data_IF_914378317177
#
_entry.id   IF_914378317177
#
_cell.length_a   1.000
_cell.length_b   1.000
_cell.length_c   1.000
_cell.angle_alpha   90.00
_cell.angle_beta   90.00
_cell.angle_gamma   90.00
#
_symmetry.space_group_name_H-M   'P 1'
#
loop_
_entity.id
_entity.type
_entity.pdbx_description
1 polymer ?
#
# COMPACT_ATOMS: atom_id res chain seq x y z
N UNK A 1 4.81 -13.03 2.51
CA UNK A 1 4.26 -14.04 2.29
C UNK A 1 5.91 -14.40 1.29
N UNK A 2 6.86 -13.30 0.72
CA UNK A 2 7.78 -13.89 -0.06
C UNK A 2 9.13 -14.70 1.23
N UNK A 3 8.86 -14.44 2.41
CA UNK A 3 9.75 -14.88 3.57
C UNK A 3 9.21 -16.66 3.60
N UNK A 4 7.96 -16.93 3.35
CA UNK A 4 7.23 -18.51 3.67
C UNK A 4 7.42 -19.06 2.20
N UNK A 5 7.97 -18.78 0.92
CA UNK A 5 7.66 -19.15 -0.02
C UNK A 5 9.14 -19.28 -0.49
N UNK A 6 9.93 -18.14 -0.18
CA UNK A 6 11.96 -18.52 -0.45
C UNK A 6 12.47 -18.46 0.38
N UNK A 7 11.77 -18.79 1.55
CA UNK A 7 12.76 -18.49 2.89
C UNK A 7 13.00 -17.56 3.58
N UNK A 8 12.94 -17.20 5.11
CA UNK A 8 13.75 -16.64 5.74
C UNK A 8 14.91 -16.47 5.45
N UNK A 9 15.47 -15.63 4.30
CA UNK A 9 16.81 -15.51 3.98
C UNK A 9 17.72 -14.36 3.95
N UNK A 10 18.70 -14.38 4.32
CA UNK A 10 19.37 -13.42 4.95
C UNK A 10 19.67 -12.91 3.93
N UNK A 11 19.69 -12.86 2.76
CA UNK A 11 19.62 -12.02 1.35
C UNK A 11 18.52 -11.27 0.96
N UNK A 12 16.98 -11.56 1.04
CA UNK A 12 16.00 -11.03 0.90
C UNK A 12 16.36 -10.12 1.81
N UNK A 13 16.79 -9.76 3.36
CA UNK A 13 16.47 -8.92 4.00
C UNK A 13 17.50 -7.59 3.69
N UNK A 14 18.83 -8.40 3.70
CA UNK A 14 19.84 -7.95 2.86
C UNK A 14 19.93 -6.83 1.72
N UNK A 15 19.26 -7.70 0.36
CA UNK A 15 18.76 -6.70 -0.63
C UNK A 15 18.06 -5.68 -0.15
N UNK A 16 16.86 -6.17 0.45
CA UNK A 16 15.80 -5.10 0.97
C UNK A 16 16.29 -3.94 1.24
N UNK A 17 17.39 -4.32 2.30
CA UNK A 17 18.32 -3.08 3.20
C UNK A 17 19.11 -2.26 2.15
N UNK A 18 19.74 -2.65 1.05
CA UNK A 18 20.26 -2.01 0.42
C UNK A 18 19.55 -1.04 -0.64
N UNK A 19 18.62 -1.43 -0.62
CA UNK A 19 17.18 -1.02 -1.90
C UNK A 19 16.76 0.59 -0.93
N UNK A 20 16.44 -0.05 0.13
CA UNK A 20 16.57 1.27 1.24
C UNK A 20 16.93 2.02 1.90
N UNK A 21 18.62 1.74 1.58
CA UNK A 21 19.45 2.51 1.64
C UNK A 21 19.94 3.37 0.63
N UNK A 22 19.51 3.33 -0.76
CA UNK A 22 19.53 4.00 -1.55
C UNK A 22 18.40 4.89 -2.04
N UNK A 23 17.71 4.68 -1.76
CA UNK A 23 15.67 5.44 -1.37
C UNK A 23 16.04 6.22 -0.13
N UNK A 24 16.24 5.85 0.92
CA UNK A 24 15.84 7.03 2.56
C UNK A 24 16.64 8.05 2.30
N UNK A 25 15.46 9.05 3.05
CA UNK A 25 16.21 10.38 3.69
C UNK A 25 16.29 10.15 5.43
N UNK A 26 17.43 10.28 5.33
CA UNK A 26 17.51 10.45 6.93
C UNK A 26 16.76 10.92 7.89
N UNK A 27 15.76 10.79 8.83
CA UNK A 27 15.00 11.36 9.60
C UNK A 27 15.26 11.51 11.34
N UNK A 28 15.82 12.54 12.00
CA UNK A 28 16.32 12.81 12.94
C UNK A 28 15.90 13.73 13.99
N UNK A 29 14.41 13.97 14.32
CA UNK A 29 13.92 13.55 15.40
C UNK A 29 12.43 12.74 15.62
N UNK A 30 12.65 11.90 16.78
CA UNK A 30 11.16 11.79 17.06
C UNK A 30 10.57 13.25 17.68
N UNK A 31 8.94 13.68 17.38
CA UNK A 31 8.52 15.17 17.88
C UNK A 31 8.11 14.97 19.30
N UNK A 32 7.47 13.80 19.52
CA UNK A 32 6.92 13.33 20.59
C UNK A 32 7.32 13.98 21.92
N UNK A 33 8.29 14.01 22.29
CA UNK A 33 8.97 14.40 23.40
C UNK A 33 9.87 15.68 23.41
N UNK A 34 9.91 16.76 22.11
CA UNK A 34 9.92 17.83 21.61
C UNK A 34 8.77 18.87 21.45
N UNK A 35 7.59 18.63 21.42
CA UNK A 35 6.60 19.36 21.06
C UNK A 35 5.99 19.33 22.17
N UNK A 36 5.43 20.14 23.34
CA UNK A 36 4.56 20.35 24.57
C UNK A 36 3.37 20.71 24.00
N UNK A 37 1.86 19.91 24.63
CA UNK A 37 0.77 20.49 24.23
C UNK A 37 -0.33 20.11 25.11
N UNK A 38 -1.02 20.70 26.01
CA UNK A 38 -2.25 20.76 26.54
C UNK A 38 -2.85 19.44 26.54
N UNK A 39 -3.57 18.51 26.93
CA UNK A 39 -4.28 17.70 26.70
C UNK A 39 -5.48 18.36 25.73
N UNK A 40 -5.40 17.65 24.58
CA UNK A 40 -6.46 17.86 23.59
C UNK A 40 -7.68 17.19 23.74
N UNK A 41 -8.59 17.62 22.92
CA UNK A 41 -10.25 17.08 22.97
C UNK A 41 -10.18 16.92 21.71
N UNK A 42 -11.12 15.91 21.82
CA UNK A 42 -11.17 14.63 19.94
C UNK A 42 -11.75 15.64 18.71
N UNK A 43 -12.22 16.58 19.34
CA UNK A 43 -12.85 17.78 17.70
C UNK A 43 -11.61 18.59 17.67
N UNK A 44 -10.41 18.43 18.21
CA UNK A 44 -9.14 19.51 18.19
C UNK A 44 -8.40 18.41 17.59
N UNK A 45 -8.10 17.52 18.19
CA UNK A 45 -7.18 16.62 17.68
C UNK A 45 -7.62 16.48 15.81
N UNK A 46 -8.60 15.72 15.79
CA UNK A 46 -9.82 16.01 14.29
C UNK A 46 -9.14 17.56 13.29
N UNK A 47 -9.36 18.32 14.12
CA UNK A 47 -9.23 19.35 14.00
C UNK A 47 -8.04 20.00 12.84
N UNK A 48 -7.09 19.54 14.03
CA UNK A 48 -5.64 19.15 13.79
C UNK A 48 -5.49 18.81 12.42
N UNK A 49 -5.23 17.91 12.83
CA UNK A 49 -5.18 16.50 11.26
C UNK A 49 -5.75 16.89 10.08
N UNK A 50 -6.60 17.33 10.54
CA UNK A 50 -7.73 17.51 9.12
C UNK A 50 -6.92 18.42 8.36
N UNK A 51 -6.18 19.59 8.93
CA UNK A 51 -5.71 20.47 8.53
C UNK A 51 -4.06 20.50 8.36
N UNK A 52 -3.60 19.32 8.55
CA UNK A 52 -2.03 19.19 8.91
C UNK A 52 -1.52 20.50 9.42
N UNK A 53 -2.34 20.83 10.80
CA UNK A 53 -1.07 21.65 11.60
C UNK A 53 -0.23 21.38 12.28
N UNK A 54 1.37 21.68 11.58
CA UNK A 54 2.24 21.23 12.17
C UNK A 54 2.69 22.49 13.32
N UNK A 55 3.80 21.98 14.31
CA UNK A 55 4.20 20.61 14.86
C UNK A 55 2.87 20.11 15.77
N UNK A 56 1.82 20.67 15.79
CA UNK A 56 0.58 20.31 16.60
C UNK A 56 0.17 18.89 16.56
N UNK A 57 0.25 18.60 15.17
CA UNK A 57 -0.10 17.13 14.35
C UNK A 57 0.03 16.09 15.53
N UNK A 58 1.48 16.39 15.52
CA UNK A 58 2.38 14.84 16.24
C UNK A 58 1.85 14.74 17.72
N UNK A 59 1.64 15.42 18.45
CA UNK A 59 1.00 15.51 19.67
C UNK A 59 -0.49 15.04 19.92
N UNK A 60 -1.50 15.55 18.61
CA UNK A 60 -2.64 15.25 18.15
C UNK A 60 -2.66 13.57 18.34
N UNK A 61 -1.76 13.16 16.77
CA UNK A 61 -1.77 11.84 16.80
C UNK A 61 -1.75 10.68 18.12
N UNK A 62 -0.41 11.43 18.75
CA UNK A 62 0.01 10.64 19.80
C UNK A 62 -0.69 10.36 21.29
N UNK A 63 -1.51 12.02 21.28
CA UNK A 63 -2.43 12.23 22.17
C UNK A 63 -3.80 11.19 22.06
N UNK A 64 -4.19 11.14 20.75
CA UNK A 64 -5.43 10.56 19.97
C UNK A 64 -4.86 8.82 20.61
N UNK A 65 -3.57 8.17 20.18
CA UNK A 65 -3.31 6.78 20.32
C UNK A 65 -3.17 6.43 21.92
N UNK A 66 -3.01 7.45 22.84
CA UNK A 66 -3.03 6.87 23.97
C UNK A 66 -4.07 7.29 24.99
N UNK A 67 -4.86 8.01 24.31
CA UNK A 67 -6.96 7.66 24.88
C UNK A 67 -7.33 6.99 24.61
N UNK A 68 -7.34 5.93 23.12
CA UNK A 68 -8.56 5.42 22.10
C UNK A 68 -7.30 4.09 21.44
N UNK A 69 -6.35 3.57 22.09
CA UNK A 69 -5.68 2.59 20.94
C UNK A 69 -5.27 3.36 19.34
N UNK A 70 -4.61 2.59 18.99
CA UNK A 70 -4.28 2.65 17.45
C UNK A 70 -5.70 2.23 16.40
N UNK A 71 -6.37 1.43 17.01
CA UNK A 71 -7.20 0.95 16.14
C UNK A 71 -8.47 2.11 15.74
N UNK A 72 -8.41 2.79 16.63
CA UNK A 72 -10.03 3.57 16.51
C UNK A 72 -9.12 4.94 15.99
N UNK A 73 -7.94 5.57 15.76
CA UNK A 73 -6.99 5.86 15.13
C UNK A 73 -6.83 5.77 13.28
N UNK A 74 -6.30 4.50 13.30
CA UNK A 74 -7.52 3.58 12.07
C UNK A 74 -8.22 3.30 11.50
N UNK A 75 -9.07 3.63 12.05
CA UNK A 75 -10.34 3.29 11.84
C UNK A 75 -10.85 4.48 11.28
N UNK A 76 -10.69 5.60 11.95
CA UNK A 76 -11.29 7.08 11.11
C UNK A 76 -10.50 7.37 10.35
N UNK A 77 -9.62 7.20 9.95
CA UNK A 77 -8.51 7.16 8.40
C UNK A 77 -9.30 6.03 6.97
N UNK A 78 -9.39 4.95 7.73
CA UNK A 78 -10.12 4.01 7.07
C UNK A 78 -11.18 4.25 6.30
N UNK A 79 -11.66 5.02 6.82
CA UNK A 79 -13.44 5.22 6.31
C UNK A 79 -13.12 6.79 5.52
N UNK A 80 -12.03 6.94 5.58
CA UNK A 80 -11.68 8.91 4.56
C UNK A 80 -11.22 7.61 3.24
N UNK A 81 -10.05 6.98 3.82
CA UNK A 81 -9.58 6.52 2.81
C UNK A 81 -10.90 5.52 1.55
N UNK A 82 -11.90 5.00 2.02
CA UNK A 82 -13.12 4.28 1.77
C UNK A 82 -13.71 5.49 1.13
N UNK A 83 -13.67 6.76 1.25
CA UNK A 83 -14.90 7.33 1.00
C UNK A 83 -14.49 8.14 -0.78
N UNK A 84 -13.10 8.06 -1.17
CA UNK A 84 -12.57 8.18 -2.15
C UNK A 84 -11.94 7.82 -3.25
N UNK A 85 -11.58 7.47 -4.24
CA UNK A 85 -10.61 6.64 -5.44
C UNK A 85 -9.77 7.58 -5.32
N UNK A 86 -8.49 7.70 -4.86
CA UNK A 86 -7.62 8.36 -5.02
C UNK A 86 -6.21 7.61 -6.30
N UNK A 87 -5.37 8.42 -6.74
CA UNK A 87 -4.10 7.78 -8.13
C UNK A 87 -3.82 6.24 -7.34
N UNK A 88 -3.86 5.35 -8.30
CA UNK A 88 -2.97 4.50 -7.62
C UNK A 88 -3.33 3.65 -6.31
N UNK A 89 -4.28 4.06 -5.71
CA UNK A 89 -4.49 3.57 -4.48
C UNK A 89 -3.27 3.63 -3.01
N UNK A 90 -2.78 4.76 -3.19
CA UNK A 90 -1.87 4.62 -2.69
C UNK A 90 -2.22 4.90 -0.74
N UNK A 91 -3.57 5.59 -0.66
CA UNK A 91 -3.86 5.88 0.55
C UNK A 91 -4.08 4.67 0.97
N UNK A 92 -4.58 3.66 0.68
CA UNK A 92 -5.50 2.81 1.32
C UNK A 92 -4.51 1.11 1.27
N UNK A 93 -3.38 1.42 0.01
CA UNK A 93 -2.04 0.31 0.32
C UNK A 93 -1.33 1.21 1.76
N UNK A 94 -1.13 2.38 1.87
CA UNK A 94 -0.03 2.84 3.01
C UNK A 94 -0.92 2.43 4.11
N UNK A 95 -2.00 2.36 4.32
CA UNK A 95 -2.56 3.26 5.19
C UNK A 95 -2.87 1.40 5.82
N UNK A 96 -3.00 0.49 5.23
CA UNK A 96 -3.06 -0.79 5.35
C UNK A 96 -2.11 -1.93 6.00
N UNK A 97 -0.96 -1.14 5.33
CA UNK A 97 0.63 -1.51 5.41
C UNK A 97 0.99 -1.12 6.90
N UNK A 98 0.61 0.32 7.26
CA UNK A 98 1.16 0.57 8.59
C UNK A 98 0.23 0.08 9.41
N UNK A 99 -1.35 -0.05 9.33
CA UNK A 99 -2.19 -0.97 10.64
C UNK A 99 -1.49 -2.09 10.46
N UNK A 100 -0.51 -3.07 9.89
CA UNK A 100 -0.72 -4.60 10.10
C UNK A 100 0.93 -4.53 10.41
N UNK A 101 2.25 -3.07 10.20
CA UNK A 101 3.40 -2.66 10.84
C UNK A 101 3.28 -2.63 12.08
N UNK A 102 2.10 -1.68 12.53
CA UNK A 102 1.92 -1.20 14.20
C UNK A 102 1.80 -2.60 15.16
N UNK A 103 1.15 -3.54 14.21
CA UNK A 103 0.58 -4.56 15.63
C UNK A 103 2.16 -5.58 15.79
N UNK A 104 3.11 -5.08 15.29
CA UNK A 104 4.12 -5.97 15.10
C UNK A 104 5.57 -5.07 15.73
N UNK A 105 5.11 -4.06 16.41
CA UNK A 105 6.02 -3.13 17.19
C UNK A 105 5.69 -2.86 18.52
N UNK A 106 7.36 -2.85 19.16
CA UNK A 106 7.53 -2.62 20.35
C UNK A 106 7.36 -1.43 20.79
N UNK A 107 7.08 -1.09 22.12
CA UNK A 107 6.82 0.36 22.57
C UNK A 107 7.81 1.30 22.36
N UNK A 108 8.91 1.06 22.16
CA UNK A 108 9.99 2.23 22.03
C UNK A 108 10.26 2.60 20.35
N UNK A 109 9.55 1.60 19.39
CA UNK A 109 9.26 1.85 18.08
C UNK A 109 8.17 2.69 17.42
N UNK A 110 6.90 2.42 18.74
CA UNK A 110 5.69 3.38 18.16
C UNK A 110 5.86 4.79 18.32
N UNK A 111 6.60 5.93 19.47
CA UNK A 111 6.77 7.00 19.01
C UNK A 111 6.82 7.66 17.08
N UNK A 112 7.95 6.89 16.44
CA UNK A 112 8.93 7.21 15.73
C UNK A 112 7.66 6.44 14.25
N UNK A 113 6.96 5.58 14.47
CA UNK A 113 5.96 5.44 13.69
C UNK A 113 5.01 6.35 13.51
N UNK A 114 4.40 6.51 14.73
CA UNK A 114 3.33 7.43 14.61
C UNK A 114 3.40 8.66 14.20
N UNK A 115 4.83 8.99 14.59
CA UNK A 115 5.34 10.28 13.66
C UNK A 115 5.12 10.03 11.94
N UNK A 116 5.84 8.89 11.52
CA UNK A 116 5.56 8.44 9.97
C UNK A 116 3.76 8.68 9.75
N UNK A 117 3.34 8.12 10.36
CA UNK A 117 1.46 8.18 10.18
C UNK A 117 1.31 9.23 10.21
N UNK A 118 1.81 10.38 11.52
CA UNK A 118 1.28 11.53 11.13
C UNK A 118 1.39 12.59 10.06
N UNK A 119 2.40 11.97 9.50
CA UNK A 119 3.26 12.77 8.29
C UNK A 119 2.14 12.07 6.98
N UNK A 120 1.90 10.65 7.06
CA UNK A 120 1.25 10.41 5.87
C UNK A 120 -0.19 10.73 5.62
N UNK A 121 -1.40 10.85 7.22
CA UNK A 121 -2.07 10.65 6.96
C UNK A 121 -2.68 12.32 7.16
N UNK A 122 -1.99 13.73 7.40
CA UNK A 122 -1.89 14.55 7.20
C UNK A 122 -1.83 14.79 5.17
N UNK A 123 -0.20 14.41 4.62
CA UNK A 123 -0.17 14.96 3.21
C UNK A 123 -0.75 14.04 2.76
N UNK A 124 -1.89 13.24 2.91
CA UNK A 124 -2.79 12.15 1.86
C UNK A 124 -4.10 12.41 2.43
N UNK A 125 -5.19 12.96 3.57
CA UNK A 125 -5.48 13.53 4.32
C UNK A 125 -6.23 14.65 4.26
N UNK A 126 -5.36 15.66 4.75
CA UNK A 126 -6.03 16.99 4.91
C UNK A 126 -7.03 17.74 4.05
N UNK A 127 -7.12 18.72 4.21
CA UNK A 127 -7.79 19.04 3.15
C UNK A 127 -9.18 18.73 2.52
N UNK A 128 -9.05 17.18 2.57
CA UNK A 128 -10.24 16.41 2.23
C UNK A 128 -11.54 16.79 2.89
N UNK A 129 -12.23 17.86 2.69
CA UNK A 129 -13.27 18.30 3.45
C UNK A 129 -14.30 16.81 3.26
N UNK A 130 -15.39 16.92 3.62
CA UNK A 130 -16.23 15.64 3.76
C UNK A 130 -16.60 16.14 2.29
N UNK A 131 -16.37 15.18 1.59
CA UNK A 131 -17.14 15.22 0.29
C UNK A 131 -18.28 14.43 0.57
N UNK A 132 -19.40 15.09 -0.03
CA UNK A 132 -20.46 15.11 0.22
C UNK A 132 -21.39 14.23 -0.63
N UNK A 133 -20.39 13.39 -1.59
CA UNK A 133 -20.31 12.46 -2.57
C UNK A 133 -19.68 11.57 -1.70
N UNK A 134 -20.46 10.31 -1.15
CA UNK A 134 -19.97 9.14 -0.82
C UNK A 134 -19.94 8.94 -2.25
N UNK A 135 -19.18 7.90 -2.75
CA UNK A 135 -19.08 7.14 -4.18
C UNK A 135 -20.12 6.18 -3.96
N UNK A 136 -20.77 5.84 -4.74
CA UNK A 136 -22.06 4.96 -4.66
C UNK A 136 -21.41 3.32 -4.78
N UNK A 137 -21.15 2.73 -4.11
CA UNK A 137 -20.25 1.19 -4.46
C UNK A 137 -21.11 0.72 -5.78
N UNK A 138 -19.85 0.24 -6.49
CA UNK A 138 -20.01 -0.55 -7.54
C UNK A 138 -20.26 -1.70 -7.14
N UNK A 139 -21.52 -2.64 -7.05
CA UNK A 139 -21.12 -4.03 -6.88
C UNK A 139 -20.69 -4.64 -7.92
N UNK A 140 -19.04 -5.60 -7.51
CA UNK A 140 -18.20 -6.55 -7.92
C UNK A 140 -17.77 -7.58 -7.03
N UNK A 141 -17.73 -8.29 -7.90
CA UNK A 141 -16.52 -9.74 -7.27
C UNK A 141 -15.57 -9.64 -7.17
N UNK A 142 -14.84 -9.90 -6.38
CA UNK A 142 -13.35 -10.24 -5.90
C UNK A 142 -12.69 -10.57 -6.98
N UNK A 143 -13.15 -11.32 -7.85
CA UNK A 143 -13.00 -12.19 -9.59
C UNK A 143 -12.73 -11.03 -10.05
N UNK A 144 -14.21 -10.12 -10.40
CA UNK A 144 -13.83 -9.24 -11.70
C UNK A 144 -12.58 -7.48 -11.07
N UNK A 145 -12.21 -7.55 -9.29
CA UNK A 145 -11.66 -6.61 -9.31
C UNK A 145 -10.03 -7.27 -9.57
N UNK A 146 -9.83 -8.63 -9.18
CA UNK A 146 -8.51 -9.19 -10.04
C UNK A 146 -8.62 -9.38 -11.84
N UNK A 147 -9.56 -9.91 -12.27
CA UNK A 147 -9.64 -9.66 -13.69
C UNK A 147 -9.15 -7.61 -14.16
N UNK A 148 -9.71 -7.40 -13.82
CA UNK A 148 -9.39 -5.65 -14.50
C UNK A 148 -7.92 -5.39 -13.55
N UNK A 149 -7.57 -5.65 -12.38
CA UNK A 149 -6.62 -5.36 -12.15
C UNK A 149 -4.95 -5.99 -12.80
N UNK A 150 -5.32 -7.11 -13.34
CA UNK A 150 -4.37 -7.92 -14.79
C UNK A 150 -4.62 -7.30 -15.66
N UNK A 151 -5.72 -6.89 -16.51
CA UNK A 151 -5.45 -5.98 -17.32
C UNK A 151 -4.99 -4.69 -17.48
N UNK A 152 -4.92 -3.81 -16.18
CA UNK A 152 -4.69 -2.75 -16.43
C UNK A 152 -3.53 -2.77 -14.79
N UNK A 153 -2.73 -3.32 -14.52
CA UNK A 153 -1.85 -3.54 -13.06
C UNK A 153 -1.66 -2.14 -12.59
N UNK A 154 -1.39 -1.19 -13.10
CA UNK A 154 -1.37 0.45 -13.08
C UNK A 154 0.50 0.70 -13.15
N UNK A 155 0.89 1.83 -12.74
CA UNK A 155 2.26 1.95 -12.37
C UNK A 155 2.92 1.02 -11.43
N UNK A 156 4.10 0.68 -11.82
CA UNK A 156 4.73 -0.84 -11.05
C UNK A 156 3.93 -1.85 -10.58
N UNK A 157 2.52 -2.07 -10.85
CA UNK A 157 2.04 -2.82 -10.44
C UNK A 157 0.90 -2.75 -9.43
N UNK A 158 0.49 -0.97 -8.94
CA UNK A 158 0.07 -0.57 -7.93
C UNK A 158 -1.46 -1.44 -7.57
N UNK A 159 -2.67 -1.46 -8.54
CA UNK A 159 -3.65 -2.12 -8.18
C UNK A 159 -3.46 -3.63 -7.79
N UNK A 160 -2.84 -4.55 -8.59
CA UNK A 160 -2.23 -5.88 -7.77
C UNK A 160 -1.78 -5.43 -6.10
N UNK A 161 -1.04 -4.10 -6.29
CA UNK A 161 -0.42 -4.30 -4.58
C UNK A 161 -1.68 -4.33 -3.57
N UNK A 162 -2.25 -3.07 -4.25
CA UNK A 162 -3.70 -2.48 -3.34
C UNK A 162 -5.00 -3.65 -3.40
N UNK A 163 -5.39 -4.65 -4.34
CA UNK A 163 -5.42 -5.36 -3.72
C UNK A 163 -4.97 -6.85 -3.19
N UNK A 164 -3.59 -6.88 -3.04
CA UNK A 164 -3.10 -7.80 -1.96
C UNK A 164 -3.10 -7.76 -0.72
N UNK A 165 -3.41 -6.07 -0.65
CA UNK A 165 -3.24 -5.32 1.11
C UNK A 165 -4.55 -5.63 1.15
N UNK A 166 -5.91 -5.32 0.75
CA UNK A 166 -7.47 -6.03 0.78
C UNK A 166 -7.28 -7.15 1.41
N UNK A 167 -7.05 -8.12 0.66
CA UNK A 167 -6.79 -9.31 0.77
C UNK A 167 -6.32 -9.34 2.33
N UNK A 168 -5.05 -9.34 2.54
CA UNK A 168 -4.52 -9.63 3.91
C UNK A 168 -5.47 -8.40 4.88
N UNK A 169 -5.60 -7.73 5.09
CA UNK A 169 -6.55 -7.01 5.48
C UNK A 169 -8.15 -7.39 5.59
N UNK A 170 -8.28 -7.94 5.28
CA UNK A 170 -10.12 -8.22 5.64
C UNK A 170 -10.91 -8.39 6.58
N UNK A 171 -9.79 -9.26 7.20
CA UNK A 171 -10.27 -9.51 8.39
C UNK A 171 -10.72 -8.20 9.43
N UNK A 172 -9.55 -7.85 9.49
CA UNK A 172 -9.38 -6.20 9.80
C UNK A 172 -10.03 -5.07 9.62
N UNK A 173 -11.15 -4.96 8.67
CA UNK A 173 -11.68 -4.21 8.05
C UNK A 173 -13.38 -4.37 8.39
N UNK A 174 -14.16 -3.61 8.61
CA UNK A 174 -15.74 -3.94 8.70
C UNK A 174 -15.98 -4.22 7.08
N UNK A 175 -16.70 -5.15 6.85
CA UNK A 175 -17.69 -5.61 5.66
C UNK A 175 -17.41 -4.38 4.44
N UNK A 176 -18.49 -3.11 5.15
CA UNK A 176 -18.77 -2.16 4.31
C UNK A 176 -17.89 -1.12 3.98
N UNK A 177 -16.91 -0.91 4.60
CA UNK A 177 -15.32 -0.77 4.33
C UNK A 177 -14.54 -1.28 3.07
N UNK A 178 -14.30 -2.90 3.67
CA UNK A 178 -13.46 -3.76 2.56
C UNK A 178 -14.26 -3.30 1.36
N UNK A 179 -15.97 -3.80 1.13
CA UNK A 179 -16.60 -3.57 -0.12
C UNK A 179 -16.11 -2.31 -1.09
N UNK A 180 -16.39 -1.03 -0.26
CA UNK A 180 -15.96 0.06 -0.60
C UNK A 180 -14.99 0.83 -1.08
N UNK A 181 -13.23 -0.07 -0.63
CA UNK A 181 -12.25 -0.01 -1.18
C UNK A 181 -12.20 -0.90 -2.26
N UNK A 182 -12.77 -2.29 -2.28
CA UNK A 182 -12.58 -2.99 -3.81
C UNK A 182 -13.87 -2.35 -4.88
N UNK A 183 -14.82 -1.58 -4.40
CA UNK A 183 -15.27 -1.15 -5.67
C UNK A 183 -14.27 0.57 -6.14
N UNK A 184 -13.94 1.29 -5.16
CA UNK A 184 -13.05 1.81 -5.48
C UNK A 184 -11.68 1.47 -6.29
N UNK A 185 -10.83 0.38 -6.11
CA UNK A 185 -9.93 0.10 -6.66
C UNK A 185 -10.35 -0.41 -8.06
N UNK A 186 -11.79 -1.30 -8.28
CA UNK A 186 -12.21 -1.73 -9.45
C UNK A 186 -12.45 -0.48 -10.21
N UNK A 187 -13.04 0.23 -10.06
CA UNK A 187 -13.37 1.85 -10.39
C UNK A 187 -11.76 2.25 -11.24
N UNK A 188 -10.77 1.96 -10.55
CA UNK A 188 -9.73 2.83 -10.72
C UNK A 188 -9.20 1.54 -11.40
N UNK A 189 -8.93 0.81 -11.79
CA UNK A 189 -8.68 -0.65 -12.58
C UNK A 189 -9.15 -0.22 -13.63
N UNK A 190 -10.35 0.04 -14.36
CA UNK A 190 -11.13 0.34 -15.58
C UNK A 190 -11.27 1.91 -15.79
N UNK A 191 -10.95 2.90 -14.80
CA UNK A 191 -10.64 4.38 -15.46
C UNK A 191 -8.98 4.41 -16.17
N UNK A 192 -9.17 5.66 -16.89
CA UNK A 192 -8.06 5.79 -17.62
C UNK A 192 -6.76 6.32 -16.01
N UNK A 193 -5.59 6.15 -16.85
CA UNK A 193 -4.50 6.68 -15.66
C UNK A 193 -4.33 8.37 -15.65
N UNK A 194 -4.05 8.94 -14.55
CA UNK A 194 -4.29 10.27 -14.67
C UNK A 194 -3.13 10.80 -15.47
N UNK A 195 -2.06 9.90 -15.10
CA UNK A 195 -0.68 10.18 -15.92
C UNK A 195 -0.54 9.12 -17.04
N UNK A 196 -0.36 9.60 -18.32
CA UNK A 196 -0.04 8.91 -19.35
C UNK A 196 0.91 8.05 -19.43
N UNK A 197 2.18 8.92 -18.49
CA UNK A 197 3.66 7.87 -18.43
C UNK A 197 3.10 6.37 -17.77
N UNK A 198 2.18 6.39 -16.87
CA UNK A 198 2.16 5.26 -16.16
C UNK A 198 1.47 3.98 -16.77
N UNK A 199 1.28 4.39 -18.53
CA UNK A 199 0.52 3.55 -18.84
C UNK A 199 1.76 2.21 -19.59
N UNK A 200 1.12 0.85 -19.77
CA UNK A 200 1.58 -0.23 -19.87
C UNK A 200 2.62 0.41 -21.50
N UNK A 201 3.76 -0.02 -21.36
CA UNK A 201 4.37 -0.33 -22.58
C UNK A 201 3.71 -1.44 -23.70
N UNK A 202 3.37 -0.72 -24.36
CA UNK A 202 2.87 -2.36 -25.40
C UNK A 202 3.73 -3.08 -26.24
N UNK A 203 4.76 -2.01 -26.51
CA UNK A 203 6.60 -2.81 -27.30
C UNK A 203 7.12 -3.22 -25.87
N UNK A 204 7.39 -3.25 -24.74
CA UNK A 204 7.83 -4.26 -23.63
C UNK A 204 7.01 -5.21 -23.35
N UNK A 205 5.57 -4.92 -23.19
CA UNK A 205 4.57 -6.09 -23.47
C UNK A 205 3.96 -6.80 -24.20
N UNK A 206 4.63 -6.66 -25.62
CA UNK A 206 4.53 -7.30 -26.79
C UNK A 206 5.87 -8.64 -26.67
N UNK A 207 6.72 -8.19 -25.87
CA UNK A 207 7.76 -8.98 -25.35
C UNK A 207 7.67 -10.26 -24.40
N UNK A 208 6.75 -9.90 -23.67
CA UNK A 208 6.50 -10.83 -22.23
C UNK A 208 5.61 -12.15 -23.02
N UNK A 209 6.35 -13.21 -22.34
CA UNK A 209 5.78 -14.47 -22.82
C UNK A 209 4.66 -14.87 -21.71
N UNK A 210 3.63 -15.39 -22.41
CA UNK A 210 2.85 -16.09 -20.90
C UNK A 210 3.11 -17.35 -20.93
N UNK A 211 4.24 -17.61 -20.38
CA UNK A 211 4.72 -19.53 -20.14
C UNK A 211 4.14 -19.93 -18.51
N UNK A 212 3.53 -21.08 -19.11
CA UNK A 212 2.50 -21.14 -17.83
C UNK A 212 3.42 -22.35 -16.93
N UNK A 213 2.93 -22.17 -15.88
CA UNK A 213 3.28 -23.05 -14.52
C UNK A 213 3.99 -22.48 -13.59
N UNK A 214 4.10 -23.32 -12.55
CA UNK A 214 4.68 -22.16 -11.00
C UNK A 214 5.59 -22.35 -11.19
N UNK A 215 6.98 -23.08 -11.55
CA UNK A 215 8.30 -22.83 -12.05
C UNK A 215 8.52 -21.23 -12.91
N UNK A 216 7.99 -21.08 -13.94
CA UNK A 216 8.49 -19.60 -14.84
C UNK A 216 7.93 -18.61 -13.83
N UNK A 217 6.54 -18.73 -13.11
CA UNK A 217 6.60 -17.88 -11.75
C UNK A 217 7.54 -18.04 -10.91
N UNK A 218 7.96 -18.50 -10.26
CA UNK A 218 8.85 -18.35 -9.42
C UNK A 218 10.16 -18.41 -10.07
N UNK A 219 10.76 -18.38 -10.95
CA UNK A 219 11.73 -17.84 -11.23
C UNK A 219 11.67 -16.18 -11.87
N UNK A 220 10.57 -15.48 -12.41
CA UNK A 220 10.41 -14.04 -12.70
C UNK A 220 10.02 -13.48 -11.29
N UNK A 221 10.13 -14.26 -10.17
CA UNK A 221 9.50 -13.40 -8.86
C UNK A 221 10.76 -13.57 -8.69
N UNK A 222 11.83 -14.60 -8.41
CA UNK A 222 13.35 -14.45 -8.27
C UNK A 222 13.89 -13.51 -9.16
N UNK A 223 13.99 -13.20 -10.50
CA UNK A 223 14.76 -12.19 -11.20
C UNK A 223 13.74 -11.15 -10.29
N UNK A 224 12.63 -10.32 -10.27
CA UNK A 224 12.49 -9.29 -10.26
C UNK A 224 13.01 -9.16 -8.45
N UNK A 225 13.28 -9.99 -7.56
CA UNK A 225 13.95 -9.28 -6.51
C UNK A 225 15.08 -9.35 -6.32
N UNK A 226 16.34 -9.84 -7.04
CA UNK A 226 17.30 -10.28 -6.89
C UNK A 226 17.97 -9.65 -8.05
N UNK A 227 17.89 -9.49 -9.55
CA UNK A 227 18.39 -8.99 -10.32
C UNK A 227 18.52 -7.78 -10.63
N UNK A 228 17.83 -6.83 -10.00
CA UNK A 228 17.76 -5.25 -9.41
C UNK A 228 18.33 -4.69 -8.28
N UNK A 229 18.44 -3.44 -8.06
CA UNK A 229 18.78 -2.72 -7.59
C UNK A 229 18.78 -0.94 -7.20
N UNK A 230 17.53 -0.88 -7.84
CA UNK A 230 16.84 0.72 -8.58
C UNK A 230 15.80 1.13 -8.08
N UNK A 231 14.83 -0.17 -7.52
CA UNK A 231 13.67 0.96 -6.91
C UNK A 231 13.22 -0.41 -5.69
N UNK A 232 13.23 0.36 -4.45
CA UNK A 232 11.87 -0.87 -3.20
C UNK A 232 10.90 -1.69 -3.90
N UNK A 233 10.22 -0.71 -4.88
CA UNK A 233 8.78 -1.51 -5.30
C UNK A 233 8.47 -2.73 -5.72
N UNK A 234 10.04 -3.57 -6.54
CA UNK A 234 10.31 -4.24 -6.98
C UNK A 234 9.84 -5.52 -5.96
N UNK A 235 10.13 -5.34 -4.45
CA UNK A 235 10.40 -6.05 -3.33
C UNK A 235 8.60 -6.16 -2.85
N UNK A 236 7.95 -4.88 -3.25
CA UNK A 236 6.32 -4.90 -2.61
C UNK A 236 5.63 -5.36 -3.55
N UNK A 237 6.36 -5.41 -4.88
CA UNK A 237 5.58 -5.95 -6.23
C UNK A 237 5.51 -7.62 -6.19
N UNK A 238 6.44 -8.16 -5.87
CA UNK A 238 6.93 -9.65 -5.83
C UNK A 238 6.62 -9.84 -4.71
N UNK A 239 6.33 -9.45 -3.76
CA UNK A 239 5.43 -9.89 -2.46
C UNK A 239 3.83 -9.92 -2.42
N UNK A 240 2.77 -8.68 -3.44
CA UNK A 240 1.98 -9.22 -3.82
C UNK A 240 1.57 -9.60 -4.77
N UNK A 241 2.07 -10.22 -5.78
CA UNK A 241 1.86 -11.45 -6.63
C UNK A 241 2.36 -12.83 -6.40
N UNK A 242 3.23 -13.46 -4.96
CA UNK A 242 3.10 -14.03 -4.56
C UNK A 242 1.87 -14.80 -3.53
N UNK A 243 1.20 -13.31 -3.13
CA UNK A 243 0.21 -13.55 -2.30
C UNK A 243 -1.43 -14.18 -3.50
N UNK A 244 -1.24 -13.15 -4.35
CA UNK A 244 -2.49 -13.18 -5.48
C UNK A 244 -2.05 -14.51 -6.16
N UNK A 245 -0.74 -15.26 -6.57
CA UNK A 245 -1.09 -16.55 -7.08
C UNK A 245 -1.37 -17.35 -6.14
N UNK A 246 -0.56 -17.69 -4.70
CA UNK A 246 -1.49 -18.84 -3.65
C UNK A 246 -3.00 -18.77 -3.70
N UNK A 247 -3.60 -17.63 -3.38
CA UNK A 247 -4.93 -17.26 -3.50
C UNK A 247 -6.19 -17.68 -5.26
N UNK A 248 -5.30 -17.05 -6.35
CA UNK A 248 -5.69 -17.23 -7.30
C UNK A 248 -4.91 -18.26 -8.49
N UNK A 249 -4.54 -19.75 -7.66
CA UNK A 249 -3.80 -20.44 -9.15
C UNK A 249 -4.11 -20.11 -10.55
N UNK A 250 -5.39 -20.07 -10.91
CA UNK A 250 -5.78 -20.23 -12.12
C UNK A 250 -5.05 -19.08 -13.13
N UNK A 251 -4.51 -18.02 -12.16
CA UNK A 251 -3.89 -16.57 -12.74
C UNK A 251 -2.53 -16.55 -12.77
N UNK A 252 -1.59 -17.83 -12.33
CA UNK A 252 -0.43 -17.68 -12.33
C UNK A 252 0.51 -17.25 -13.63
N UNK A 253 -0.30 -17.73 -14.93
CA UNK A 253 0.56 -17.56 -16.16
C UNK A 253 0.31 -15.79 -15.96
N UNK A 254 -0.66 -15.35 -16.25
CA UNK A 254 -0.75 -14.14 -16.17
C UNK A 254 -0.04 -13.24 -15.14
N UNK A 255 -0.14 -13.55 -13.81
CA UNK A 255 0.98 -12.63 -12.62
C UNK A 255 2.21 -13.12 -13.32
N UNK A 256 3.02 -14.53 -14.01
CA UNK A 256 3.80 -14.72 -14.55
C UNK A 256 4.33 -13.59 -15.38
N UNK A 257 3.22 -13.04 -16.54
CA UNK A 257 3.93 -12.60 -17.66
C UNK A 257 4.08 -10.82 -16.73
N UNK A 258 3.46 -10.40 -15.83
CA UNK A 258 3.53 -9.28 -15.43
C UNK A 258 4.62 -9.23 -14.64
N UNK A 259 5.36 -10.11 -13.86
CA UNK A 259 6.17 -9.92 -13.09
C UNK A 259 7.56 -9.67 -14.14
N UNK A 260 7.53 -10.55 -15.49
CA UNK A 260 8.25 -10.51 -16.90
C UNK A 260 8.55 -8.83 -17.04
N UNK A 261 7.16 -8.68 -16.95
CA UNK A 261 7.09 -6.96 -18.00
C UNK A 261 7.60 -6.15 -16.68
N UNK A 262 7.53 -6.06 -15.49
CA UNK A 262 8.95 -5.64 -14.73
C UNK A 262 9.70 -5.87 -14.69
N UNK A 263 10.51 -6.78 -14.95
CA UNK A 263 11.93 -6.95 -14.91
C UNK A 263 12.51 -6.21 -16.26
N UNK A 264 11.32 -6.40 -17.58
CA UNK A 264 12.29 -5.38 -18.82
C UNK A 264 11.60 -4.03 -18.42
N UNK A 265 11.49 -3.53 -17.76
CA UNK A 265 10.65 -2.21 -17.38
C UNK A 265 12.16 -1.47 -16.46
N UNK A 266 12.43 -2.30 -15.52
CA UNK A 266 13.07 -1.92 -14.46
C UNK A 266 14.93 -2.04 -15.07
N UNK A 267 15.03 -0.88 -15.02
CA UNK A 267 17.06 -0.43 -14.81
C UNK A 267 18.07 -1.12 -14.38
N UNK A 268 18.71 -1.89 -14.63
CA UNK A 268 19.69 -2.64 -13.77
C UNK A 268 20.89 -1.69 -13.03
#
# INVERSE_FOLDING_TARGET
MLAKRFGENDKLFSHTSILMANDSVLVQPTYEGSVQAPALQDFRIQRILNRGIYPAAYQATFQWYQNKGFDEVFSHFAIKAASANEYLSHNVTILLAMNSVFRQLNEHQIPAFLNRFTEFVTSTFSNIDNVNSKPVPVKTSLSDVLSSCIEQFGFFGHNLITLAWLLRCKDQLSTSLYEAMLSNLYVQANSPLEDPEDEIDQVMWGQCKAEPGIESFESRINCLIFDYTSNLHQITFADALCLLQSEFPQYTTDLSKIAQYQCLVLEK
#
